data_IF_011132146760
#
_entry.id   IF_011132146760
#
_cell.length_a   1.000
_cell.length_b   1.000
_cell.length_c   1.000
_cell.angle_alpha   90.00
_cell.angle_beta   90.00
_cell.angle_gamma   90.00
#
_symmetry.space_group_name_H-M   'P 1'
#
loop_
_entity.id
_entity.type
_entity.pdbx_description
1 polymer ?
#
# COMPACT_ATOMS: atom_id res chain seq x y z
N UNK A 1 27.16 13.13 24.75
CA UNK A 1 27.38 14.88 24.83
C UNK A 1 27.06 15.49 23.39
N UNK A 2 27.68 14.86 22.24
CA UNK A 2 27.24 15.82 21.20
C UNK A 2 25.36 15.41 20.24
N UNK A 3 24.90 14.41 20.66
CA UNK A 3 23.65 13.87 20.09
C UNK A 3 22.86 14.93 20.82
N UNK A 4 23.26 15.47 22.30
CA UNK A 4 22.42 16.26 22.75
C UNK A 4 22.23 17.81 22.30
N UNK A 5 23.12 17.95 21.78
CA UNK A 5 23.30 19.53 20.70
C UNK A 5 22.49 19.54 19.38
N UNK A 6 22.37 18.37 18.91
CA UNK A 6 21.44 18.45 17.49
C UNK A 6 19.69 18.09 17.89
N UNK A 7 19.44 17.67 19.29
CA UNK A 7 17.83 17.45 19.49
C UNK A 7 17.93 19.19 19.87
N UNK A 8 18.38 19.69 20.41
CA UNK A 8 18.39 20.88 21.19
C UNK A 8 18.34 21.68 19.76
N UNK A 9 18.68 21.51 18.28
CA UNK A 9 18.74 22.67 17.28
C UNK A 9 17.67 22.49 16.34
N UNK A 10 17.16 21.14 16.37
CA UNK A 10 15.84 21.02 15.57
C UNK A 10 14.54 21.78 16.40
N UNK A 11 14.63 22.15 17.79
CA UNK A 11 13.72 22.83 18.76
C UNK A 11 13.77 23.77 18.32
N UNK A 12 14.99 24.98 17.96
CA UNK A 12 14.92 26.37 17.97
C UNK A 12 14.41 26.55 16.56
N UNK A 13 14.77 25.79 15.51
CA UNK A 13 14.15 26.21 14.20
C UNK A 13 12.58 26.43 13.97
N UNK A 14 11.76 25.81 14.82
CA UNK A 14 10.28 26.04 14.91
C UNK A 14 9.60 27.38 15.47
N UNK A 15 10.45 28.50 15.56
CA UNK A 15 9.94 29.34 16.30
C UNK A 15 9.88 31.33 15.27
N UNK A 16 10.11 30.44 14.53
CA UNK A 16 10.40 32.58 13.68
C UNK A 16 9.22 32.70 12.46
N UNK A 17 8.52 31.72 12.50
CA UNK A 17 7.27 32.29 11.21
C UNK A 17 6.28 32.79 11.99
N UNK A 18 6.90 34.21 12.64
CA UNK A 18 5.27 35.00 13.08
C UNK A 18 6.07 36.90 12.27
N UNK A 19 5.21 37.06 11.14
CA UNK A 19 5.13 38.15 11.18
C UNK A 19 5.43 38.27 9.13
N UNK A 20 4.29 39.21 8.96
CA UNK A 20 3.74 39.48 7.98
C UNK A 20 2.24 39.43 7.26
N UNK A 21 1.47 39.63 7.52
CA UNK A 21 0.87 40.89 7.48
C UNK A 21 0.26 41.55 6.19
N UNK A 22 -1.25 40.59 5.30
CA UNK A 22 -2.14 41.37 4.73
C UNK A 22 -2.65 41.13 4.83
N UNK A 23 -3.83 42.69 5.41
CA UNK A 23 -4.97 42.74 5.83
C UNK A 23 -5.58 43.15 4.68
N UNK A 24 -7.00 42.45 4.62
CA UNK A 24 -7.70 42.16 3.41
C UNK A 24 -9.20 42.61 4.03
N UNK A 25 -9.72 44.11 3.65
CA UNK A 25 -10.50 44.83 4.58
C UNK A 25 -11.93 44.35 4.87
N UNK A 26 -12.71 44.11 5.64
CA UNK A 26 -13.99 43.53 5.55
C UNK A 26 -14.98 45.39 4.76
N UNK A 27 -16.00 45.10 4.25
CA UNK A 27 -17.06 45.63 4.28
C UNK A 27 -18.29 45.44 4.67
N UNK A 28 -18.51 46.66 5.49
CA UNK A 28 -20.08 46.38 6.31
C UNK A 28 -21.04 47.36 5.47
N UNK A 29 -22.32 47.08 5.64
CA UNK A 29 -23.32 47.25 5.47
C UNK A 29 -23.90 46.86 4.02
N UNK A 30 -25.60 46.33 3.40
CA UNK A 30 -26.71 46.72 4.69
C UNK A 30 -28.11 45.95 4.19
N UNK A 31 -28.82 46.03 4.51
CA UNK A 31 -29.90 44.93 4.21
C UNK A 31 -30.59 45.28 3.52
N UNK A 32 -31.54 43.83 2.94
CA UNK A 32 -32.60 43.61 1.76
C UNK A 32 -33.11 42.45 1.92
N UNK A 33 -34.38 42.20 1.83
CA UNK A 33 -35.17 40.66 2.57
C UNK A 33 -35.18 40.28 1.69
N UNK A 34 -35.63 38.57 1.90
CA UNK A 34 -36.70 37.91 1.58
C UNK A 34 -36.95 37.31 0.34
N UNK A 35 -37.82 36.11 0.13
CA UNK A 35 -37.80 34.85 1.06
C UNK A 35 -38.04 33.57 0.13
N UNK A 36 -37.42 32.82 0.90
CA UNK A 36 -38.02 31.29 0.62
C UNK A 36 -37.66 29.91 -0.66
N UNK A 37 -36.49 29.24 0.03
CA UNK A 37 -37.28 27.67 -0.51
C UNK A 37 -37.00 26.87 -1.32
N UNK A 38 -36.17 26.07 -1.52
CA UNK A 38 -36.36 24.80 -2.23
C UNK A 38 -34.77 23.43 -2.10
N UNK A 39 -35.48 23.23 -0.82
CA UNK A 39 -34.56 21.85 -0.41
C UNK A 39 -34.78 20.81 -1.93
N UNK A 40 -34.13 21.04 -3.09
CA UNK A 40 -34.35 19.34 -3.77
C UNK A 40 -32.72 18.88 -3.79
N UNK A 41 -33.29 17.00 -3.27
CA UNK A 41 -31.89 16.51 -2.73
C UNK A 41 -30.82 16.45 -3.86
N UNK A 42 -29.42 16.75 -3.29
CA UNK A 42 -28.72 15.70 -3.70
C UNK A 42 -29.10 14.27 -4.01
N UNK A 43 -29.72 13.97 -5.10
CA UNK A 43 -29.12 12.25 -5.75
C UNK A 43 -27.89 11.70 -5.86
N UNK A 44 -27.50 11.23 -5.02
CA UNK A 44 -26.09 10.55 -4.70
C UNK A 44 -26.81 9.67 -6.21
N UNK A 45 -26.60 9.87 -6.92
CA UNK A 45 -26.70 8.75 -8.42
C UNK A 45 -25.08 8.21 -8.46
N UNK A 46 -25.28 6.77 -7.46
CA UNK A 46 -24.14 5.70 -8.46
C UNK A 46 -23.99 5.74 -9.63
N UNK A 47 -23.39 6.50 -10.14
CA UNK A 47 -22.17 6.52 -11.27
C UNK A 47 -20.58 5.26 -10.52
N UNK A 48 -20.97 3.80 -10.95
CA UNK A 48 -19.76 3.18 -10.97
C UNK A 48 -18.94 3.67 -12.65
N UNK A 49 -18.36 4.74 -12.25
CA UNK A 49 -16.96 4.97 -13.04
C UNK A 49 -16.43 3.78 -11.90
N UNK A 50 -16.14 2.99 -13.21
CA UNK A 50 -14.72 2.20 -12.67
C UNK A 50 -13.34 3.29 -12.55
N UNK A 51 -13.30 3.77 -11.62
CA UNK A 51 -12.25 4.90 -11.10
C UNK A 51 -11.30 3.81 -11.36
N UNK A 52 -10.43 3.37 -12.00
CA UNK A 52 -9.25 2.98 -11.89
C UNK A 52 -8.64 3.43 -10.28
N UNK A 53 -8.80 2.55 -9.31
CA UNK A 53 -8.44 3.30 -7.89
C UNK A 53 -6.67 3.48 -8.08
N UNK A 54 -6.82 4.67 -7.97
CA UNK A 54 -5.39 5.22 -8.18
C UNK A 54 -4.75 4.84 -7.20
N UNK A 55 -3.72 4.06 -6.42
CA UNK A 55 -3.15 3.77 -5.12
C UNK A 55 -2.60 5.21 -4.60
N UNK A 56 -2.77 5.76 -3.34
CA UNK A 56 -2.03 6.76 -2.71
C UNK A 56 -1.03 7.06 -3.27
N UNK A 57 0.01 7.90 -3.72
CA UNK A 57 1.51 7.54 -3.98
C UNK A 57 2.26 7.27 -3.14
N UNK A 58 2.26 7.36 -1.61
CA UNK A 58 2.72 6.92 -0.66
C UNK A 58 2.79 5.43 -0.84
N UNK A 59 1.87 4.47 -1.31
CA UNK A 59 1.52 3.15 -1.31
C UNK A 59 2.50 2.65 -2.80
N UNK A 60 2.43 3.86 -4.05
CA UNK A 60 3.03 3.23 -4.99
C UNK A 60 4.73 3.58 -5.55
N UNK A 61 5.15 4.22 -4.21
CA UNK A 61 6.92 5.09 -4.36
C UNK A 61 8.01 3.95 -4.86
N UNK A 62 7.67 3.05 -3.84
CA UNK A 62 8.30 1.67 -3.63
C UNK A 62 8.05 0.82 -5.30
N UNK A 63 7.29 0.85 -6.08
CA UNK A 63 7.55 0.56 -7.58
C UNK A 63 8.14 1.27 -8.38
N UNK A 64 7.58 2.77 -8.07
CA UNK A 64 8.43 3.88 -8.69
C UNK A 64 10.11 3.58 -8.55
N UNK A 65 10.45 3.60 -7.29
CA UNK A 65 11.84 3.57 -7.12
C UNK A 65 12.04 2.48 -8.19
N UNK A 66 12.20 1.15 -8.01
CA UNK A 66 12.30 0.02 -9.25
C UNK A 66 12.24 0.05 -10.89
N UNK A 67 11.14 1.16 -10.86
CA UNK A 67 11.17 1.69 -12.22
C UNK A 67 11.88 3.22 -12.82
N UNK A 68 12.51 3.43 -11.64
CA UNK A 68 13.85 4.22 -12.00
C UNK A 68 14.59 4.26 -12.82
N UNK A 69 15.03 2.64 -12.17
CA UNK A 69 16.08 2.51 -12.34
C UNK A 69 16.44 2.59 -14.08
N UNK A 70 17.09 2.51 -14.07
CA UNK A 70 18.18 2.83 -15.56
C UNK A 70 17.70 4.43 -16.18
N UNK A 71 17.05 5.10 -15.59
CA UNK A 71 16.91 6.60 -15.80
C UNK A 71 17.86 7.35 -15.24
N UNK A 72 17.22 8.84 -15.19
CA UNK A 72 18.20 9.91 -14.92
C UNK A 72 17.70 10.16 -13.45
N UNK A 73 16.73 9.71 -13.45
CA UNK A 73 16.25 10.17 -11.89
C UNK A 73 16.20 8.82 -11.05
N UNK A 74 17.18 7.63 -11.38
CA UNK A 74 17.38 6.84 -10.58
C UNK A 74 18.10 7.56 -9.03
N UNK A 75 17.37 6.49 -8.80
CA UNK A 75 18.03 7.32 -6.46
C UNK A 75 19.64 6.43 -6.60
N UNK A 76 20.09 7.49 -6.38
CA UNK A 76 21.70 8.08 -6.26
C UNK A 76 21.80 7.02 -4.86
N UNK A 77 23.78 6.91 -4.49
CA UNK A 77 24.25 6.32 -3.01
C UNK A 77 24.05 6.80 -1.80
N UNK A 78 23.76 8.75 -2.19
CA UNK A 78 23.42 9.12 -0.76
C UNK A 78 21.63 8.71 -0.20
N UNK A 79 20.53 9.09 -1.37
CA UNK A 79 19.43 8.33 -0.95
C UNK A 79 19.53 7.17 -0.45
N UNK A 80 20.04 6.18 -1.45
CA UNK A 80 19.97 4.88 -1.52
C UNK A 80 19.77 4.58 0.35
N UNK A 81 21.28 5.30 1.03
CA UNK A 81 21.80 4.99 2.91
C UNK A 81 20.43 5.01 3.37
N UNK A 82 19.49 6.23 2.81
CA UNK A 82 18.44 6.78 4.19
C UNK A 82 17.25 5.78 3.82
N UNK A 83 16.81 5.60 2.47
CA UNK A 83 16.15 4.83 2.36
C UNK A 83 16.16 3.10 2.38
N UNK A 84 17.27 2.96 2.68
CA UNK A 84 17.34 1.59 2.95
C UNK A 84 17.05 1.60 4.33
N UNK A 85 17.49 2.12 4.88
CA UNK A 85 17.28 2.03 6.75
C UNK A 85 15.31 2.17 7.10
N UNK A 86 15.12 2.75 6.32
CA UNK A 86 13.62 3.30 6.13
C UNK A 86 12.88 2.13 5.86
N UNK A 87 13.05 1.33 4.63
CA UNK A 87 12.76 -0.26 4.28
C UNK A 87 13.06 -0.92 4.59
N UNK A 88 13.99 -1.38 5.58
CA UNK A 88 14.11 -2.25 6.22
C UNK A 88 13.81 -2.01 7.93
N UNK A 89 13.22 -0.92 8.43
CA UNK A 89 12.06 -0.88 9.35
C UNK A 89 10.60 -1.01 8.91
N UNK A 90 10.14 -0.46 7.42
CA UNK A 90 9.11 -0.77 7.00
C UNK A 90 9.06 -2.34 7.25
N UNK A 91 9.61 -3.13 6.61
CA UNK A 91 9.78 -4.62 6.87
C UNK A 91 9.52 -5.28 8.27
N UNK A 92 10.70 -4.46 9.01
CA UNK A 92 10.30 -5.38 10.39
C UNK A 92 9.12 -4.97 11.23
N UNK A 93 8.57 -3.67 11.16
CA UNK A 93 7.58 -3.39 11.52
C UNK A 93 5.94 -3.64 11.05
N UNK A 94 6.35 -4.01 9.62
CA UNK A 94 5.20 -4.86 8.81
C UNK A 94 5.00 -5.93 9.52
N UNK A 95 5.63 -7.00 9.57
CA UNK A 95 5.69 -8.31 10.66
C UNK A 95 5.90 -8.41 12.43
N UNK A 96 5.69 -7.26 12.63
CA UNK A 96 5.29 -7.31 14.38
C UNK A 96 4.28 -7.01 14.68
N UNK A 97 3.47 -7.96 15.13
CA UNK A 97 2.00 -7.92 15.55
C UNK A 97 1.36 -6.76 16.18
N UNK A 98 2.35 -6.02 17.18
CA UNK A 98 1.84 -5.17 18.08
C UNK A 98 2.16 -3.51 16.41
N UNK A 99 2.66 -3.52 15.94
CA UNK A 99 2.74 -2.25 15.34
C UNK A 99 1.72 -1.58 14.89
N UNK A 100 1.22 -0.15 15.47
CA UNK A 100 -0.11 0.44 14.95
C UNK A 100 0.26 0.50 13.76
N UNK A 101 -1.28 0.47 12.86
CA UNK A 101 -1.38 0.95 11.37
C UNK A 101 -0.57 2.72 11.24
N UNK A 102 -0.64 3.81 11.56
CA UNK A 102 -0.47 4.94 11.31
C UNK A 102 1.25 4.54 11.42
N UNK A 103 1.65 4.39 12.64
CA UNK A 103 3.29 3.87 12.53
C UNK A 103 3.52 3.38 10.93
N UNK A 104 2.97 2.11 10.38
CA UNK A 104 3.26 2.13 8.98
C UNK A 104 3.43 2.93 8.07
N UNK A 105 1.83 3.85 8.20
CA UNK A 105 1.75 4.61 6.99
C UNK A 105 2.98 6.34 7.07
N UNK A 106 3.41 6.31 8.61
CA UNK A 106 4.02 7.68 8.89
C UNK A 106 5.43 7.22 8.32
N UNK A 107 5.68 5.64 8.59
CA UNK A 107 6.66 5.10 7.62
C UNK A 107 6.88 5.41 6.16
N UNK A 108 6.03 5.25 5.61
CA UNK A 108 6.00 5.53 4.05
C UNK A 108 5.43 6.87 3.47
N UNK A 109 5.19 7.65 4.95
CA UNK A 109 5.37 9.23 4.16
C UNK A 109 6.98 9.98 4.15
N UNK A 110 7.47 9.35 5.61
CA UNK A 110 9.13 9.24 5.48
C UNK A 110 9.76 8.83 4.10
N UNK A 111 9.29 7.60 4.03
CA UNK A 111 10.14 6.71 2.72
C UNK A 111 9.88 7.68 1.40
N UNK A 112 8.52 8.13 1.47
CA UNK A 112 8.40 9.60 0.11
C UNK A 112 9.13 10.72 0.25
N UNK A 113 9.06 11.06 1.51
CA UNK A 113 9.73 12.95 1.85
C UNK A 113 11.81 12.60 1.54
N UNK A 114 12.01 11.37 2.07
CA UNK A 114 13.15 10.99 1.11
C UNK A 114 13.65 10.99 0.04
N UNK A 115 12.65 10.94 -1.34
CA UNK A 115 13.00 10.98 -2.05
C UNK A 115 12.99 12.77 -2.83
N UNK A 116 13.95 13.04 -4.06
CA UNK A 116 13.91 14.30 -4.60
C UNK A 116 12.79 14.69 -5.26
N UNK A 117 12.52 16.29 -5.22
CA UNK A 117 10.94 16.77 -6.12
C UNK A 117 10.89 16.16 -7.70
N UNK A 118 11.81 15.87 -7.78
CA UNK A 118 12.07 15.23 -9.67
C UNK A 118 11.54 13.73 -9.42
N UNK A 119 12.24 13.10 -8.77
CA UNK A 119 12.17 11.58 -8.56
C UNK A 119 10.75 11.46 -7.91
N UNK A 120 10.03 12.17 -7.52
CA UNK A 120 8.64 12.25 -7.17
C UNK A 120 7.66 12.39 -8.15
N UNK A 121 7.84 13.71 -9.25
CA UNK A 121 7.21 14.25 -9.60
C UNK A 121 7.26 12.95 -11.27
N UNK A 122 8.52 12.19 -11.30
CA UNK A 122 8.23 11.38 -12.16
C UNK A 122 7.45 10.03 -11.68
N UNK A 123 7.39 9.57 -10.62
CA UNK A 123 6.77 8.60 -10.10
C UNK A 123 5.51 8.51 -10.09
N UNK A 124 4.65 10.11 -9.75
CA UNK A 124 3.55 10.50 -9.85
C UNK A 124 3.13 10.25 -11.32
N UNK A 125 3.65 10.93 -12.28
CA UNK A 125 3.41 10.27 -13.83
C UNK A 125 3.18 8.65 -14.10
N UNK A 126 3.96 7.97 -13.49
CA UNK A 126 3.75 6.62 -13.64
C UNK A 126 2.34 6.41 -13.85
N UNK A 127 1.79 5.79 -15.04
CA UNK A 127 0.85 4.74 -14.99
C UNK A 127 1.63 3.04 -14.56
N UNK A 128 1.24 2.72 -13.13
CA UNK A 128 1.47 1.78 -13.10
C UNK A 128 0.42 0.50 -12.93
N UNK A 129 0.68 -0.03 -14.15
CA UNK A 129 -0.41 -0.98 -15.04
C UNK A 129 -0.44 -2.45 -13.47
N UNK A 130 -1.47 -3.21 -14.14
CA UNK A 130 -1.49 -4.72 -13.35
C UNK A 130 -0.10 -5.65 -14.52
N UNK A 131 0.34 -5.40 -15.60
CA UNK A 131 1.41 -5.64 -16.46
C UNK A 131 2.34 -5.62 -15.85
N UNK A 132 2.51 -4.39 -15.84
CA UNK A 132 3.89 -3.82 -15.17
C UNK A 132 4.29 -4.20 -13.44
N UNK A 133 3.49 -4.15 -12.75
CA UNK A 133 3.19 -5.18 -11.63
C UNK A 133 3.53 -6.67 -11.76
N UNK A 134 2.77 -7.20 -12.77
CA UNK A 134 3.46 -8.73 -13.12
C UNK A 134 4.83 -9.07 -13.74
N UNK A 135 5.48 -8.06 -14.46
CA UNK A 135 6.33 -8.01 -14.85
C UNK A 135 7.80 -7.69 -13.66
N UNK A 136 7.27 -6.68 -13.27
CA UNK A 136 8.25 -6.20 -11.75
C UNK A 136 8.36 -7.76 -10.89
N UNK A 137 6.80 -8.34 -10.77
CA UNK A 137 6.87 -9.92 -9.39
C UNK A 137 8.13 -10.45 -10.34
N UNK A 138 8.07 -11.07 -11.33
CA UNK A 138 9.00 -11.44 -12.31
C UNK A 138 10.11 -11.28 -12.36
N UNK A 139 10.60 -10.21 -12.81
CA UNK A 139 12.18 -9.14 -12.54
C UNK A 139 12.90 -9.24 -11.62
N UNK A 140 11.81 -9.15 -10.36
CA UNK A 140 12.49 -9.54 -8.56
C UNK A 140 12.03 -10.71 -8.06
N UNK A 141 11.99 -11.37 -8.56
CA UNK A 141 11.38 -13.10 -7.91
C UNK A 141 10.81 -12.51 -6.61
N UNK A 142 9.39 -11.70 -6.80
CA UNK A 142 8.62 -11.75 -5.41
C UNK A 142 7.13 -12.47 -5.72
N UNK A 143 7.25 -13.57 -4.40
CA UNK A 143 6.55 -14.50 -4.39
C UNK A 143 5.14 -13.86 -3.73
N UNK A 144 4.22 -13.13 -4.63
CA UNK A 144 3.05 -12.63 -4.26
C UNK A 144 2.59 -14.01 -4.06
N UNK A 145 2.21 -14.63 -2.29
CA UNK A 145 1.46 -15.40 -2.28
C UNK A 145 -0.31 -14.80 -1.95
N UNK A 146 -0.77 -15.19 -3.00
CA UNK A 146 -2.22 -14.34 -3.03
C UNK A 146 -2.58 -13.78 -4.55
N UNK A 147 -1.82 -13.89 -5.72
CA UNK A 147 -2.47 -13.92 -6.94
C UNK A 147 -2.46 -15.24 -7.48
N UNK A 148 -3.27 -16.12 -7.31
CA UNK A 148 -3.31 -17.12 -7.90
C UNK A 148 -3.87 -16.77 -9.23
N UNK A 149 -3.07 -16.46 -9.79
CA UNK A 149 -3.13 -16.13 -11.37
C UNK A 149 -3.13 -18.32 -11.77
N UNK A 150 -4.76 -18.15 -12.21
CA UNK A 150 -5.14 -19.97 -12.70
C UNK A 150 -3.93 -20.04 -13.67
N UNK A 151 -3.10 -20.44 -13.89
CA UNK A 151 -2.23 -21.31 -14.94
C UNK A 151 -2.27 -22.54 -14.07
N UNK A 152 -2.98 -23.62 -14.05
CA UNK A 152 -2.78 -24.95 -14.01
C UNK A 152 -2.13 -25.07 -15.15
N UNK A 153 -0.67 -25.08 -15.28
CA UNK A 153 -0.12 -25.91 -16.28
C UNK A 153 0.12 -27.19 -15.90
N UNK A 154 -0.89 -27.90 -15.22
CA UNK A 154 -1.22 -29.38 -15.45
C UNK A 154 -0.35 -29.98 -16.61
N UNK A 155 0.93 -30.45 -16.10
CA UNK A 155 1.27 -31.44 -16.91
C UNK A 155 2.63 -32.04 -16.05
N UNK A 156 2.69 -33.13 -15.82
CA UNK A 156 3.42 -34.67 -15.12
C UNK A 156 3.21 -34.79 -13.79
N UNK A 157 2.47 -35.85 -13.36
CA UNK A 157 3.45 -36.99 -12.39
C UNK A 157 1.93 -37.90 -13.03
N UNK A 158 2.08 -38.79 -13.83
CA UNK A 158 2.20 -40.16 -13.96
C UNK A 158 1.60 -41.33 -12.90
N UNK A 159 0.96 -42.19 -13.73
CA UNK A 159 0.99 -43.00 -13.60
C UNK A 159 0.35 -43.95 -12.12
N UNK A 160 -0.90 -43.91 -11.63
CA UNK A 160 -1.27 -44.83 -10.26
C UNK A 160 -2.13 -45.72 -11.72
N UNK A 161 -1.74 -47.39 -11.75
CA UNK A 161 -2.60 -48.14 -12.49
C UNK A 161 -2.16 -48.73 -11.28
N UNK A 162 -3.00 -49.62 -10.27
CA UNK A 162 -2.48 -50.42 -9.00
C UNK A 162 -3.34 -50.61 -8.16
N UNK A 163 -4.48 -51.57 -7.93
CA UNK A 163 -5.26 -52.42 -6.85
C UNK A 163 -6.56 -52.39 -6.34
N UNK A 164 -7.24 -53.56 -6.43
CA UNK A 164 -8.89 -53.37 -5.91
C UNK A 164 -8.42 -54.21 -4.28
N UNK A 165 -9.15 -53.38 -3.86
CA UNK A 165 -9.01 -54.22 -1.96
C UNK A 165 -8.84 -53.40 -1.09
N UNK A 166 -10.15 -52.90 -0.19
CA UNK A 166 -10.03 -52.55 1.05
C UNK A 166 -11.05 -52.44 1.93
N UNK A 167 -11.34 -53.33 1.72
CA UNK A 167 -12.94 -53.13 2.92
C UNK A 167 -13.39 -53.05 4.21
N UNK A 168 -13.80 -51.47 5.04
CA UNK A 168 -13.53 -51.93 6.56
C UNK A 168 -13.68 -50.51 7.10
N UNK A 169 -15.21 -50.50 6.96
CA UNK A 169 -15.40 -49.53 8.31
C UNK A 169 -15.60 -47.91 8.07
N UNK A 170 -16.63 -47.43 8.03
CA UNK A 170 -17.71 -46.89 8.67
C UNK A 170 -19.50 -45.69 8.65
N UNK A 171 -20.42 -46.98 8.54
CA UNK A 171 -21.36 -46.94 8.83
C UNK A 171 -21.96 -46.12 9.93
N UNK A 172 -22.80 -45.23 9.41
CA UNK A 172 -23.57 -44.16 10.52
C UNK A 172 -23.49 -43.05 10.10
N UNK A 173 -24.57 -42.38 9.79
CA UNK A 173 -25.10 -41.09 9.71
C UNK A 173 -26.13 -40.42 8.83
N UNK A 174 -26.97 -40.80 8.06
CA UNK A 174 -28.42 -40.28 7.65
C UNK A 174 -28.51 -39.47 6.16
N UNK A 175 -28.70 -39.77 5.36
CA UNK A 175 -29.55 -38.82 4.35
C UNK A 175 -30.08 -37.57 4.75
N UNK A 176 -30.04 -36.56 4.06
CA UNK A 176 -31.04 -35.44 4.24
C UNK A 176 -30.88 -34.77 2.33
N UNK A 177 -31.52 -34.94 1.58
CA UNK A 177 -31.03 -34.23 0.09
C UNK A 177 -32.19 -32.96 0.34
N UNK A 178 -31.75 -31.84 0.14
CA UNK A 178 -31.93 -30.55 -0.71
C UNK A 178 -33.24 -29.74 0.10
N UNK A 179 -33.52 -28.23 -0.14
CA UNK A 179 -32.93 -27.51 -1.41
C UNK A 179 -32.23 -26.46 -1.24
N UNK A 180 -31.28 -26.01 -1.97
CA UNK A 180 -31.19 -24.78 -1.93
C UNK A 180 -30.98 -23.35 -1.36
N UNK A 181 -30.37 -23.26 -0.06
CA UNK A 181 -29.76 -21.55 0.06
C UNK A 181 -28.10 -20.98 -0.80
N UNK A 182 -28.35 -20.36 -1.58
CA UNK A 182 -27.32 -19.21 -1.39
C UNK A 182 -27.21 -18.23 -0.81
N UNK A 183 -26.54 -18.70 0.67
CA UNK A 183 -26.02 -17.58 1.16
C UNK A 183 -24.68 -17.27 1.37
N UNK A 184 -24.11 -16.42 0.42
CA UNK A 184 -23.18 -15.30 0.83
C UNK A 184 -22.46 -15.36 2.29
N UNK A 185 -22.34 -16.31 3.30
CA UNK A 185 -21.81 -16.11 3.95
C UNK A 185 -20.61 -15.34 4.11
N UNK A 186 -20.02 -14.19 4.14
CA UNK A 186 -19.34 -13.04 4.01
C UNK A 186 -18.74 -13.27 5.64
N UNK A 187 -17.78 -13.91 5.46
CA UNK A 187 -16.98 -14.17 6.63
C UNK A 187 -16.20 -12.79 7.36
N UNK A 188 -16.94 -12.64 8.62
CA UNK A 188 -16.59 -11.22 8.82
C UNK A 188 -14.92 -11.18 9.65
N UNK A 189 -14.11 -10.34 9.11
CA UNK A 189 -12.75 -10.87 9.58
C UNK A 189 -12.59 -10.86 11.65
N UNK A 190 -12.30 -11.38 11.83
CA UNK A 190 -11.56 -11.31 13.31
C UNK A 190 -10.66 -9.60 13.53
N UNK A 191 -11.03 -9.65 14.51
CA UNK A 191 -10.30 -8.31 15.11
C UNK A 191 -8.99 -8.01 14.89
N UNK A 192 -8.03 -9.33 14.79
CA UNK A 192 -6.55 -9.81 14.00
C UNK A 192 -6.44 -9.48 12.58
N UNK A 193 -7.25 -10.12 11.86
CA UNK A 193 -6.93 -11.10 10.63
C UNK A 193 -7.39 -9.19 9.83
N UNK A 194 -8.48 -8.49 10.83
CA UNK A 194 -8.87 -6.69 10.10
C UNK A 194 -8.11 -5.86 10.19
N UNK A 195 -7.19 -5.81 11.41
CA UNK A 195 -5.78 -5.46 11.63
C UNK A 195 -4.56 -5.69 10.72
N UNK A 196 -4.51 -6.89 10.75
CA UNK A 196 -3.62 -7.36 9.24
C UNK A 196 -3.86 -6.92 8.06
N UNK A 197 -4.93 -6.93 7.29
CA UNK A 197 -5.46 -6.65 6.19
C UNK A 197 -5.42 -5.09 6.21
N UNK A 198 -5.39 -4.28 7.34
CA UNK A 198 -5.58 -2.90 7.39
C UNK A 198 -3.84 -2.41 7.33
N UNK A 199 -2.77 -3.33 8.00
CA UNK A 199 -1.46 -3.31 8.22
C UNK A 199 -1.23 -2.95 6.79
N UNK A 200 -1.32 -4.47 5.85
CA UNK A 200 -1.03 -4.57 4.72
C UNK A 200 -1.22 -3.59 3.55
N UNK A 201 -2.54 -3.28 4.19
CA UNK A 201 -2.93 -2.10 3.11
C UNK A 201 -2.42 -0.25 3.00
N UNK A 202 -2.01 -0.33 4.56
CA UNK A 202 -0.78 0.64 4.79
C UNK A 202 0.44 0.88 4.24
N UNK A 203 1.08 -0.76 4.29
CA UNK A 203 2.18 -0.68 3.79
C UNK A 203 2.40 -0.71 2.15
N UNK A 204 1.08 -1.27 1.49
CA UNK A 204 1.09 -1.12 0.18
C UNK A 204 1.88 -2.24 -0.73
N UNK A 205 1.80 -1.76 -2.01
CA UNK A 205 3.06 -2.23 -3.03
C UNK A 205 4.48 -2.21 -2.19
N UNK A 206 4.75 -1.30 -1.17
CA UNK A 206 6.63 -0.90 -0.94
C UNK A 206 6.57 -2.13 0.09
N UNK A 207 5.37 -2.90 0.82
CA UNK A 207 6.15 -3.59 1.64
C UNK A 207 6.26 -5.20 0.34
N UNK A 208 5.07 -5.13 -0.40
CA UNK A 208 4.80 -6.35 -1.62
C UNK A 208 6.64 -6.26 -1.89
N UNK A 209 7.06 -5.28 -2.28
CA UNK A 209 8.65 -5.05 -3.13
C UNK A 209 9.51 -4.84 -1.84
N UNK A 210 9.41 -4.64 -0.66
CA UNK A 210 10.40 -3.77 0.59
C UNK A 210 11.59 -5.08 -0.03
N UNK A 211 11.35 -6.52 -0.12
CA UNK A 211 13.09 -7.35 -0.39
C UNK A 211 13.70 -6.92 -1.76
N UNK A 212 13.11 -6.20 -2.67
CA UNK A 212 13.49 -5.90 -3.74
C UNK A 212 13.75 -4.86 -3.90
N UNK A 213 13.04 -4.10 -3.24
CA UNK A 213 13.83 -2.33 -3.14
C UNK A 213 15.18 -2.66 -2.05
N UNK A 214 15.01 -3.39 -1.06
CA UNK A 214 16.35 -3.07 -0.20
C UNK A 214 17.55 -3.65 -1.01
N UNK A 215 17.47 -4.79 -1.52
CA UNK A 215 18.40 -5.36 -2.77
C UNK A 215 19.05 -5.08 -3.53
N UNK A 216 17.75 -3.65 -3.98
CA UNK A 216 18.40 -2.14 -5.10
C UNK A 216 19.36 -1.37 -4.43
N UNK A 217 18.87 -1.02 -3.11
CA UNK A 217 19.35 -0.20 -2.41
C UNK A 217 20.58 -0.22 -1.93
N UNK A 218 20.57 -1.69 -1.29
CA UNK A 218 21.85 -2.08 -1.26
C UNK A 218 23.37 -2.22 -2.12
N UNK A 219 22.31 -2.60 -3.55
CA UNK A 219 23.80 -2.52 -4.76
C UNK A 219 24.10 -0.86 -4.91
N UNK A 220 23.45 -0.01 -4.54
CA UNK A 220 23.45 1.39 -5.24
C UNK A 220 24.90 1.68 -4.02
N UNK A 221 24.70 1.63 -2.84
CA UNK A 221 25.89 2.00 -2.01
C UNK A 221 26.82 0.66 -2.25
N UNK A 222 27.05 -0.05 -2.84
CA UNK A 222 28.02 -0.87 -3.45
C UNK A 222 29.04 -0.46 -4.43
N UNK A 223 28.59 0.36 -4.76
CA UNK A 223 28.58 0.56 -6.69
C UNK A 223 29.86 2.40 -6.20
#
# INVERSE_FOLDING_TARGET
MKKSIIIASILVLAGILVACAARQQFPSGGPGGGPQSGSAGRQTGGGASTQTAELPLESKVGIGILKLEGTEQAVDAEEAKDLLVLFKALKTLSTESNTAVDEISALNIQIKNTLKADQLAAIEKMSITMQDLRTLTQSYGVETTGYSSGTSSSSSRSNFNGGPGGMGGMIGGMMGGGPESSSSTKATPNAAAALTISRKAAGGYNLTFADAIIKLLESKISQ
#
